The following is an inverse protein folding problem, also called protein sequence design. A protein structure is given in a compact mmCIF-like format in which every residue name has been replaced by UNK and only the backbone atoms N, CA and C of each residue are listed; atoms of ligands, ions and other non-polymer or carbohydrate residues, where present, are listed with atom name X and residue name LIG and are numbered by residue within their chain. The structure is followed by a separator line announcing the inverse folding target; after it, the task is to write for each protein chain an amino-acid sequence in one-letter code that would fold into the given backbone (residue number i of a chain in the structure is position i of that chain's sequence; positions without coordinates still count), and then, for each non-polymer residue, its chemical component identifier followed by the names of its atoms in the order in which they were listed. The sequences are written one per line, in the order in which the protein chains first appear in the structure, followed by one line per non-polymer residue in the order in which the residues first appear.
data_IF_073442914058
#
_entry.id   IF_073442914058
#
_cell.length_a   1.000
_cell.length_b   1.000
_cell.length_c   1.000
_cell.angle_alpha   90.00
_cell.angle_beta   90.00
_cell.angle_gamma   90.00
#
_symmetry.space_group_name_H-M   'P 1'
#
loop_
_entity.id
_entity.type
_entity.pdbx_description
1 polymer ?
#
# COMPACT_ATOMS: atom_id res chain seq x y z
N UNK A 1 -20.75 -16.62 -3.28
CA UNK A 1 -19.88 -17.16 -3.79
C UNK A 1 -19.35 -15.73 -5.30
N UNK A 2 -18.87 -14.66 -4.96
CA UNK A 2 -18.37 -14.46 -6.61
C UNK A 2 -17.12 -14.82 -6.50
N UNK A 3 -16.90 -15.04 -7.68
CA UNK A 3 -15.40 -15.49 -7.98
C UNK A 3 -14.99 -13.78 -8.70
N UNK A 4 -14.33 -13.18 -7.82
CA UNK A 4 -13.47 -12.22 -8.73
C UNK A 4 -12.35 -12.53 -9.00
N UNK A 5 -13.07 -12.63 -10.86
CA UNK A 5 -11.85 -12.90 -11.59
C UNK A 5 -10.76 -12.14 -11.53
N UNK A 6 -9.76 -12.55 -11.15
CA UNK A 6 -8.13 -11.83 -10.54
C UNK A 6 -7.84 -11.38 -12.32
N UNK A 7 -8.05 -10.91 -12.53
CA UNK A 7 -7.65 -9.91 -13.92
C UNK A 7 -6.05 -10.25 -13.87
N UNK A 8 -5.51 -11.12 -14.09
CA UNK A 8 -3.84 -11.48 -14.38
C UNK A 8 -3.80 -10.47 -15.10
N UNK A 9 -2.74 -9.77 -14.98
CA UNK A 9 -1.94 -8.56 -15.89
C UNK A 9 -1.17 -9.67 -16.21
N UNK A 10 -0.79 -10.07 -18.02
CA UNK A 10 0.13 -11.29 -18.16
C UNK A 10 1.50 -10.35 -17.73
N UNK A 11 2.32 -10.81 -17.78
CA UNK A 11 4.00 -10.47 -17.52
C UNK A 11 4.64 -9.78 -18.78
N UNK A 12 3.78 -10.08 -19.97
CA UNK A 12 4.69 -9.52 -21.20
C UNK A 12 3.50 -7.77 -21.19
N UNK A 13 2.67 -7.53 -20.83
CA UNK A 13 1.52 -6.64 -20.81
C UNK A 13 2.58 -5.38 -20.50
N UNK A 14 2.15 -4.22 -21.60
CA UNK A 14 2.58 -2.97 -21.62
C UNK A 14 2.21 -1.96 -19.99
N UNK A 15 1.75 -2.38 -19.26
CA UNK A 15 1.53 -1.73 -17.91
C UNK A 15 2.29 -1.79 -16.92
N UNK A 16 2.92 -3.16 -17.06
CA UNK A 16 3.81 -4.14 -16.52
C UNK A 16 5.35 -3.81 -16.54
N UNK A 17 5.44 -3.58 -17.73
CA UNK A 17 6.49 -3.03 -18.56
C UNK A 17 6.92 -1.87 -17.91
N UNK A 18 5.87 -0.71 -17.69
CA UNK A 18 6.15 0.61 -17.51
C UNK A 18 6.14 0.67 -16.08
N UNK A 19 5.69 -0.34 -15.60
CA UNK A 19 5.76 -0.43 -13.76
C UNK A 19 6.93 -0.99 -13.54
N UNK A 20 7.49 -1.72 -14.15
CA UNK A 20 9.43 -2.27 -14.34
C UNK A 20 10.14 -1.11 -13.60
N UNK A 21 9.81 -0.58 -15.19
CA UNK A 21 10.61 0.64 -15.66
C UNK A 21 10.69 2.11 -14.38
N UNK A 22 9.63 2.46 -14.38
CA UNK A 22 9.68 3.36 -13.36
C UNK A 22 9.84 2.47 -11.93
N UNK A 23 9.56 1.31 -11.13
CA UNK A 23 10.36 0.52 -10.11
C UNK A 23 11.71 0.75 -10.05
N UNK A 24 12.22 0.25 -11.30
CA UNK A 24 13.90 0.31 -11.63
C UNK A 24 14.49 1.73 -11.39
N UNK A 25 13.45 2.48 -11.67
CA UNK A 25 13.86 4.27 -11.82
C UNK A 25 14.16 4.91 -10.48
N UNK A 26 13.19 4.14 -9.37
CA UNK A 26 12.90 4.30 -7.77
C UNK A 26 14.32 3.99 -7.06
N UNK A 27 14.86 2.58 -7.65
CA UNK A 27 15.47 1.23 -7.30
C UNK A 27 16.82 2.29 -6.78
N UNK A 28 17.11 2.79 -8.19
CA UNK A 28 18.37 3.19 -8.80
C UNK A 28 18.96 4.75 -7.90
N UNK A 29 17.82 5.27 -7.72
CA UNK A 29 17.95 6.18 -6.70
C UNK A 29 17.92 6.15 -5.13
N UNK A 30 17.53 5.02 -4.72
CA UNK A 30 17.46 4.38 -3.69
C UNK A 30 17.35 2.81 -3.36
N UNK A 31 18.81 2.32 -3.15
CA UNK A 31 18.78 1.12 -3.68
C UNK A 31 18.51 0.28 -2.61
N UNK A 32 18.00 -0.81 -2.88
CA UNK A 32 17.83 -2.04 -1.78
C UNK A 32 19.03 -3.10 -1.98
N UNK A 33 19.01 -3.58 -0.90
CA UNK A 33 19.67 -4.98 -0.78
C UNK A 33 18.56 -6.39 -1.11
N UNK A 34 17.43 -6.40 -0.73
CA UNK A 34 16.44 -7.47 -0.99
C UNK A 34 15.95 -7.63 -2.03
N UNK A 35 16.23 -8.17 -3.16
CA UNK A 35 15.77 -8.50 -4.49
C UNK A 35 13.77 -8.94 -4.20
N UNK A 36 13.59 -9.44 -2.94
CA UNK A 36 12.46 -10.13 -3.06
C UNK A 36 10.98 -8.78 -2.70
N UNK A 37 11.69 -7.69 -2.00
CA UNK A 37 11.05 -6.50 -1.53
C UNK A 37 10.26 -5.93 -3.33
N UNK A 38 11.67 -5.60 -3.95
CA UNK A 38 11.33 -5.33 -5.14
C UNK A 38 10.29 -5.76 -5.78
N UNK A 39 10.30 -7.40 -6.32
CA UNK A 39 9.10 -8.33 -6.88
C UNK A 39 7.80 -7.79 -5.65
N UNK A 40 7.91 -8.09 -4.27
CA UNK A 40 6.15 -7.55 -3.82
C UNK A 40 6.28 -6.11 -4.41
N UNK A 41 6.96 -5.30 -4.07
CA UNK A 41 6.04 -4.09 -4.51
C UNK A 41 5.72 -3.79 -5.99
N UNK A 42 6.53 -4.55 -7.02
CA UNK A 42 6.08 -4.93 -8.37
C UNK A 42 4.53 -5.54 -8.20
N UNK A 43 4.44 -6.94 -7.52
CA UNK A 43 3.30 -7.65 -7.69
C UNK A 43 2.25 -7.12 -6.97
N UNK A 44 2.80 -7.03 -5.61
CA UNK A 44 1.29 -7.51 -4.82
C UNK A 44 1.26 -5.64 -4.57
N UNK A 45 1.81 -4.52 -5.27
CA UNK A 45 1.49 -2.92 -4.45
C UNK A 45 0.96 -2.52 -6.33
N UNK A 46 1.91 -2.44 -6.73
CA UNK A 46 1.78 -1.35 -7.92
C UNK A 46 0.84 -2.26 -9.07
N UNK A 47 1.03 -3.53 -9.38
CA UNK A 47 -0.04 -4.22 -10.27
C UNK A 47 -1.41 -4.63 -9.98
N UNK A 48 -1.18 -5.23 -8.57
CA UNK A 48 -2.32 -5.79 -7.19
C UNK A 48 -3.36 -4.21 -7.60
N UNK A 49 -3.18 -2.99 -7.59
CA UNK A 49 -3.62 -1.71 -7.00
C UNK A 49 -4.18 -0.89 -8.29
N UNK A 50 -3.50 -1.67 -9.69
CA UNK A 50 -4.55 -1.22 -10.65
C UNK A 50 -6.29 -1.28 -10.74
N UNK A 51 -6.82 -2.21 -10.45
CA UNK A 51 -8.05 -2.91 -10.12
C UNK A 51 -8.42 -1.87 -8.45
N UNK A 52 -9.27 -0.68 -8.84
CA UNK A 52 -10.14 -0.36 -7.44
C UNK A 52 -10.67 -0.95 -6.49
N UNK A 53 -11.27 -2.24 -6.57
CA UNK A 53 -11.84 -3.46 -6.18
C UNK A 53 -10.92 -3.76 -5.53
N UNK A 54 -9.61 -4.15 -6.06
CA UNK A 54 -8.31 -4.58 -5.21
C UNK A 54 -7.90 -3.83 -3.63
N UNK A 55 -7.55 -2.46 -4.07
CA UNK A 55 -7.93 -1.13 -3.26
C UNK A 55 -8.60 -1.34 -1.81
N UNK A 56 -10.14 -1.98 -2.16
CA UNK A 56 -11.37 -1.87 -1.08
C UNK A 56 -11.88 -3.45 -1.06
N UNK A 57 -11.04 -4.06 -1.21
CA UNK A 57 -11.12 -5.23 -0.81
C UNK A 57 -10.97 -6.00 0.15
N UNK A 58 -11.35 -5.59 1.28
CA UNK A 58 -11.48 -6.00 2.96
C UNK A 58 -13.16 -5.64 3.06
N UNK A 59 -13.99 -6.23 3.45
CA UNK A 59 -15.03 -6.61 3.73
C UNK A 59 -15.27 -6.55 5.40
N UNK A 60 -16.59 -5.97 5.58
CA UNK A 60 -17.06 -6.14 6.91
C UNK A 60 -17.96 -7.51 6.95
N UNK A 61 -18.36 -7.61 8.24
CA UNK A 61 -19.31 -9.22 8.66
C UNK A 61 -20.73 -9.12 7.40
N UNK A 62 -20.97 -7.57 7.24
CA UNK A 62 -22.36 -7.19 6.41
C UNK A 62 -21.87 -7.44 4.93
N UNK A 63 -20.56 -7.92 4.44
CA UNK A 63 -19.90 -8.21 3.25
C UNK A 63 -20.03 -6.29 2.47
N UNK A 64 -19.95 -4.97 3.31
CA UNK A 64 -19.83 -4.05 2.43
C UNK A 64 -17.57 -3.85 2.76
N UNK A 65 -17.82 -3.22 1.65
CA UNK A 65 -16.52 -2.94 1.06
C UNK A 65 -15.96 -1.60 2.13
N UNK A 66 -14.61 -1.54 2.33
CA UNK A 66 -13.81 -0.62 3.31
C UNK A 66 -13.34 0.18 2.51
N UNK A 67 -14.37 1.78 2.49
CA UNK A 67 -13.02 2.18 1.82
C UNK A 67 -12.09 3.22 2.66
N UNK A 68 -12.47 3.08 4.13
CA UNK A 68 -11.79 4.10 5.27
C UNK A 68 -11.01 3.14 6.00
N UNK A 69 -9.12 3.72 6.20
CA UNK A 69 -8.85 3.11 6.69
C UNK A 69 -8.57 2.72 8.16
N UNK A 70 -9.75 3.62 8.74
CA UNK A 70 -9.72 3.31 10.18
C UNK A 70 -10.92 2.24 10.21
N UNK A 71 -11.92 1.74 9.12
CA UNK A 71 -13.10 0.79 9.40
C UNK A 71 -11.75 -0.71 8.77
N UNK A 72 -11.29 -0.66 8.21
CA UNK A 72 -9.94 -1.91 7.44
C UNK A 72 -9.12 -2.27 9.15
N UNK A 73 -8.98 -1.40 9.72
CA UNK A 73 -8.46 -1.47 11.35
C UNK A 73 -9.00 -2.23 12.38
N UNK A 74 -10.14 -1.47 12.13
CA UNK A 74 -11.25 -2.11 13.09
C UNK A 74 -11.51 -3.67 12.68
N UNK A 75 -11.66 -3.88 11.34
CA UNK A 75 -11.87 -4.99 11.15
C UNK A 75 -10.77 -6.27 11.06
N UNK A 76 -9.17 -5.71 11.40
CA UNK A 76 -8.17 -6.36 11.19
C UNK A 76 -7.80 -6.65 12.71
N UNK A 77 -8.64 -6.33 13.64
CA UNK A 77 -8.19 -6.52 15.29
C UNK A 77 -9.05 -7.91 15.69
N UNK A 78 -8.26 -8.79 16.25
CA UNK A 78 -8.68 -10.07 16.47
C UNK A 78 -10.03 -9.94 18.08
N UNK A 79 -9.24 -8.80 18.54
CA UNK A 79 -10.11 -8.17 19.94
C UNK A 79 -11.83 -7.54 19.14
N UNK A 80 -12.01 -7.71 18.24
CA UNK A 80 -12.98 -6.94 17.50
C UNK A 80 -13.52 -7.91 16.62
N UNK A 81 -13.32 -7.74 15.28
CA UNK A 81 -13.95 -8.31 14.33
C UNK A 81 -12.77 -9.79 13.35
N UNK A 82 -11.95 -9.84 13.78
CA UNK A 82 -10.64 -10.57 12.74
C UNK A 82 -11.40 -12.43 13.42
N UNK A 83 -11.55 -13.43 12.35
CA UNK A 83 -12.19 -14.69 13.09
C UNK A 83 -10.79 -15.19 13.18
N UNK A 84 -9.99 -15.36 13.11
CA UNK A 84 -8.71 -15.82 12.95
C UNK A 84 -7.20 -15.41 12.81
N UNK A 85 -6.05 -15.46 13.23
CA UNK A 85 -4.78 -15.18 12.85
C UNK A 85 -4.49 -14.94 11.64
N UNK A 86 -4.89 -15.89 10.62
CA UNK A 86 -4.51 -15.58 9.19
C UNK A 86 -5.59 -14.58 8.66
N UNK A 87 -6.93 -14.32 9.88
CA UNK A 87 -7.70 -13.26 9.07
C UNK A 87 -6.56 -11.59 9.36
N UNK A 88 -6.51 -11.43 10.54
CA UNK A 88 -5.97 -10.56 10.55
C UNK A 88 -4.51 -10.37 10.41
N UNK A 89 -3.92 -11.65 9.99
CA UNK A 89 -2.37 -11.51 8.88
C UNK A 89 -2.79 -10.66 7.60
N UNK A 90 -3.79 -11.02 7.17
CA UNK A 90 -4.57 -10.52 5.45
C UNK A 90 -4.79 -9.17 5.62
N UNK A 91 -4.90 -9.03 6.42
CA UNK A 91 -6.28 -7.47 6.97
C UNK A 91 -4.33 -6.42 7.53
N UNK A 92 -4.06 -6.94 8.14
CA UNK A 92 -2.29 -6.07 8.63
C UNK A 92 -1.62 -6.04 7.18
N UNK A 93 -1.35 -6.74 6.41
CA UNK A 93 -0.70 -6.70 5.30
C UNK A 93 -1.61 -5.82 4.36
N UNK A 94 -2.69 -6.09 3.58
CA UNK A 94 -3.27 -5.16 3.07
C UNK A 94 -3.61 -3.72 3.79
N UNK A 95 -3.52 -3.26 4.54
CA UNK A 95 -3.34 -2.16 5.52
C UNK A 95 -2.17 -1.62 5.60
N UNK A 96 -0.92 -2.34 5.19
CA UNK A 96 0.24 -2.00 4.96
C UNK A 96 0.46 -1.56 3.48
N UNK A 97 -0.05 -2.49 2.59
CA UNK A 97 0.42 -2.70 1.26
C UNK A 97 -0.55 -1.27 0.76
N UNK A 98 -1.61 -0.74 1.08
CA UNK A 98 -2.72 0.13 0.82
C UNK A 98 -2.23 2.12 0.96
N UNK A 99 -1.19 1.94 2.62
CA UNK A 99 -1.39 2.72 3.00
C UNK A 99 0.26 3.15 2.60
N UNK A 100 1.02 2.33 1.82
CA UNK A 100 2.87 2.77 1.33
C UNK A 100 2.34 3.00 -0.23
N UNK A 101 1.15 2.19 -1.01
CA UNK A 101 0.50 2.51 -2.32
C UNK A 101 -0.31 4.22 -1.92
N UNK A 102 -0.34 4.56 -1.02
CA UNK A 102 -1.55 5.85 -1.04
C UNK A 102 -0.48 7.30 -0.72
N UNK A 103 0.70 7.08 0.09
CA UNK A 103 1.49 7.56 0.52
C UNK A 103 2.18 7.84 -0.43
N UNK A 104 3.03 6.99 -1.48
CA UNK A 104 3.82 7.04 -2.88
C UNK A 104 3.22 7.39 -4.10
N UNK A 105 2.06 7.23 -4.20
CA UNK A 105 1.25 7.24 -5.82
C UNK A 105 0.10 8.27 -5.70
N UNK A 106 -0.48 8.91 -4.31
CA UNK A 106 -1.33 9.36 -4.24
C UNK A 106 -1.30 10.48 -3.07
N UNK A 107 -0.19 11.07 -2.53
CA UNK A 107 0.16 12.04 -1.66
C UNK A 107 -0.72 13.50 -1.44
N UNK A 108 -0.88 13.69 -2.85
CA UNK A 108 -1.93 14.59 -2.50
C UNK A 108 -3.22 14.64 -2.37
N UNK A 109 -3.85 13.65 -2.04
CA UNK A 109 -5.02 13.06 -1.24
C UNK A 109 -5.10 13.10 0.08
N UNK A 110 -4.20 13.00 0.47
CA UNK A 110 -3.77 12.86 2.01
C UNK A 110 -3.40 14.24 3.08
N UNK A 111 -2.21 15.14 1.59
CA UNK A 111 -2.10 16.26 2.37
C UNK A 111 -3.07 17.54 2.25
N UNK A 112 -3.97 17.30 1.94
CA UNK A 112 -5.21 18.19 1.97
C UNK A 112 -6.27 17.84 3.52
N UNK A 113 -5.99 16.67 3.85
CA UNK A 113 -7.23 16.25 4.72
C UNK A 113 -6.29 16.57 6.40
N UNK A 114 -7.05 17.50 7.22
CA UNK A 114 -6.72 16.95 8.54
C UNK A 114 -7.02 15.81 8.70
N UNK A 115 -6.22 14.58 9.89
CA UNK A 115 -6.33 13.27 10.13
C UNK A 115 -7.75 13.86 11.19
N UNK A 116 -9.05 12.72 11.41
CA UNK A 116 -9.26 12.97 12.79
C UNK A 116 -8.83 12.33 13.85
N UNK A 117 -8.65 12.58 15.33
CA UNK A 117 -8.15 11.82 15.84
C UNK A 117 -7.17 10.72 15.80
N UNK A 118 -5.91 10.63 15.84
CA UNK A 118 -5.49 8.98 15.78
C UNK A 118 -5.23 8.44 17.05
N UNK A 119 -5.39 7.47 17.09
CA UNK A 119 -5.42 6.55 18.57
C UNK A 119 -4.06 5.52 17.79
N UNK A 120 -2.81 5.51 18.31
CA UNK A 120 -1.42 4.90 18.26
C UNK A 120 -1.69 3.94 19.90
N UNK A 121 -2.81 2.92 20.13
CA UNK A 121 -3.08 2.00 21.11
C UNK A 121 -3.66 2.31 21.73
N UNK A 122 -3.40 3.32 23.26
CA UNK A 122 -3.70 3.89 23.85
C UNK A 122 -3.93 5.76 23.94
N UNK A 123 -3.50 6.33 23.03
CA UNK A 123 -2.68 7.45 22.81
C UNK A 123 -3.83 8.43 21.55
N UNK A 124 -4.42 9.59 21.95
CA UNK A 124 -4.95 10.24 20.79
C UNK A 124 -3.87 11.08 20.74
N UNK A 125 -3.32 11.16 19.02
CA UNK A 125 -2.39 12.40 18.73
C UNK A 125 -3.14 13.24 18.19
N UNK A 126 -3.51 14.61 18.70
CA UNK A 126 -4.11 15.73 18.64
C UNK A 126 -3.09 16.45 17.44
N UNK A 127 -3.90 16.56 16.16
CA UNK A 127 -3.24 17.59 15.32
C UNK A 127 -1.95 16.82 13.76
N UNK A 128 -1.84 15.25 13.96
CA UNK A 128 -1.54 14.73 13.15
C UNK A 128 -2.14 15.03 11.76
N UNK A 129 -1.40 15.00 10.65
CA UNK A 129 -1.96 15.57 8.93
C UNK A 129 -2.67 13.95 8.58
N UNK A 130 -3.03 13.69 7.74
CA UNK A 130 -4.09 12.60 7.43
C UNK A 130 -2.16 11.34 6.74
N UNK A 131 -1.35 11.98 6.18
CA UNK A 131 -0.59 11.36 5.75
C UNK A 131 0.42 11.05 6.90
N UNK A 132 0.58 11.16 7.72
CA UNK A 132 1.52 10.95 9.25
C UNK A 132 0.65 9.84 9.52
N UNK A 133 -0.25 9.64 9.74
CA UNK A 133 -1.16 8.71 9.99
C UNK A 133 -1.45 7.33 9.33
N UNK A 134 -1.42 7.85 8.24
CA UNK A 134 -1.08 6.68 7.25
C UNK A 134 0.44 5.93 7.48
N UNK A 135 1.36 6.59 7.75
CA UNK A 135 2.43 6.20 8.01
C UNK A 135 2.78 5.23 8.98
N UNK A 136 2.47 5.88 9.92
CA UNK A 136 2.45 5.24 11.36
C UNK A 136 1.48 3.74 11.32
N UNK A 137 0.43 3.94 10.45
CA UNK A 137 -0.50 2.79 10.29
C UNK A 137 0.23 1.67 9.36
N UNK A 138 0.64 2.20 8.29
CA UNK A 138 1.37 1.14 7.66
C UNK A 138 2.37 0.39 7.83
N UNK A 139 3.31 1.05 8.68
CA UNK A 139 4.37 0.86 9.01
C UNK A 139 4.24 -0.61 10.71
N UNK A 140 3.61 -0.18 11.13
CA UNK A 140 2.70 -1.04 11.96
C UNK A 140 2.09 -1.81 12.24
N UNK A 141 1.20 -1.91 10.60
CA UNK A 141 0.76 -3.20 10.30
C UNK A 141 1.12 -4.13 9.62
N UNK A 142 2.09 -3.49 8.69
CA UNK A 142 3.51 -4.38 8.56
C UNK A 142 4.17 -5.22 9.61
N UNK A 143 5.01 -4.11 10.74
CA UNK A 143 5.06 -4.81 11.98
C UNK A 143 4.25 -6.06 12.48
N UNK A 144 2.85 -6.11 12.86
CA UNK A 144 1.76 -7.11 13.21
C UNK A 144 1.83 -8.09 12.47
N UNK A 145 2.03 -8.06 10.63
CA UNK A 145 1.84 -9.32 9.55
C UNK A 145 3.63 -9.45 9.54
N UNK A 146 4.02 -9.01 10.46
CA UNK A 146 5.72 -10.08 10.55
C UNK A 146 5.21 -10.95 11.81
N UNK A 147 5.21 -10.31 12.83
CA UNK A 147 4.88 -11.17 14.07
C UNK A 147 3.49 -12.49 14.26
N UNK A 148 2.99 -12.10 13.03
CA UNK A 148 2.18 -13.33 12.93
C UNK A 148 2.61 -13.88 11.61
N UNK A 149 3.09 -13.75 11.12
CA UNK A 149 3.91 -15.17 9.95
C UNK A 149 5.28 -15.07 10.33
N UNK A 150 6.29 -14.49 10.45
CA UNK A 150 7.64 -14.69 10.86
C UNK A 150 8.40 -14.38 9.55
N UNK A 151 7.43 -13.41 8.39
CA UNK A 151 8.23 -13.02 7.73
C UNK A 151 9.08 -11.94 7.48
N UNK A 152 10.05 -12.34 6.77
CA UNK A 152 11.37 -11.45 6.70
C UNK A 152 10.71 -10.04 5.79
N UNK A 153 10.11 -10.30 4.77
CA UNK A 153 9.91 -8.87 4.41
C UNK A 153 8.95 -7.72 4.68
N UNK A 154 8.31 -8.59 5.84
CA UNK A 154 7.22 -7.84 6.26
C UNK A 154 7.95 -6.89 7.19
N UNK A 155 8.86 -7.50 8.07
CA UNK A 155 10.14 -6.88 9.00
C UNK A 155 10.53 -5.73 8.13
N UNK A 156 11.25 -6.12 6.89
CA UNK A 156 11.74 -5.26 6.03
C UNK A 156 11.13 -3.91 5.88
N UNK A 157 9.74 -4.08 5.76
CA UNK A 157 8.72 -3.10 5.01
C UNK A 157 8.31 -2.34 6.27
N UNK A 158 8.04 -2.76 7.23
CA UNK A 158 8.12 -2.18 8.49
C UNK A 158 9.06 -1.42 9.11
N UNK A 159 10.56 -1.44 9.09
CA UNK A 159 11.72 -1.16 9.42
C UNK A 159 11.79 -0.05 8.32
N UNK A 160 12.03 -0.31 7.30
CA UNK A 160 12.43 0.91 5.93
C UNK A 160 11.11 1.30 5.26
N UNK A 161 10.49 1.40 5.53
CA UNK A 161 8.42 2.11 5.42
C UNK A 161 8.78 3.45 4.61
N UNK A 162 9.79 4.42 5.21
CA UNK A 162 10.31 5.54 4.33
C UNK A 162 10.94 5.07 3.16
N UNK A 163 11.75 4.48 3.30
CA UNK A 163 12.61 3.98 1.93
C UNK A 163 11.68 3.83 0.63
N UNK A 164 10.69 2.55 1.05
CA UNK A 164 9.55 2.38 -0.10
C UNK A 164 8.98 3.49 0.00
N UNK A 165 8.34 3.88 0.52
CA UNK A 165 7.17 5.45 0.31
C UNK A 165 7.91 5.87 -0.60
N UNK A 166 9.61 6.54 -0.48
CA UNK A 166 10.16 7.06 -1.04
C UNK A 166 10.49 6.57 -2.64
N UNK A 167 10.69 5.36 -3.30
CA UNK A 167 10.65 4.43 -4.11
C UNK A 167 9.39 4.36 -4.75
N UNK A 168 8.30 4.29 -4.38
CA UNK A 168 6.97 4.38 -5.43
C UNK A 168 6.36 5.95 -5.28
N UNK A 169 7.34 7.22 -4.59
CA UNK A 169 7.06 8.23 -4.99
C UNK A 169 8.18 8.80 -6.31
N UNK A 170 8.53 7.84 -6.56
CA UNK A 170 9.92 8.17 -7.93
C UNK A 170 9.08 7.29 -8.62
N UNK A 171 8.52 6.25 -8.65
CA UNK A 171 7.81 5.38 -9.24
C UNK A 171 6.77 6.66 -10.16
N UNK A 172 5.68 7.15 -9.18
CA UNK A 172 4.98 8.09 -9.51
C UNK A 172 5.22 9.46 -10.69
N UNK A 173 6.46 9.89 -9.99
CA UNK A 173 6.96 10.71 -10.95
C UNK A 173 7.45 10.40 -12.49
N UNK A 174 8.03 9.65 -12.20
CA UNK A 174 7.87 8.69 -13.54
C UNK A 174 7.48 8.68 -14.67
N UNK A 175 6.31 7.95 -13.96
CA UNK A 175 5.19 7.42 -14.61
C UNK A 175 4.31 9.02 -15.07
N UNK A 176 4.50 9.76 -14.41
CA UNK A 176 3.91 11.15 -14.80
C UNK A 176 4.47 12.14 -15.76
N UNK A 177 6.13 11.60 -15.80
CA UNK A 177 6.61 12.59 -16.60
C UNK A 177 6.63 11.65 -18.32
N UNK A 178 6.43 10.32 -18.33
CA UNK A 178 6.11 9.55 -19.76
C UNK A 178 4.93 9.97 -20.00
N UNK A 179 3.65 10.35 -19.05
CA UNK A 179 2.48 11.06 -19.73
C UNK A 179 2.36 12.28 -20.14
N UNK A 180 3.45 13.53 -19.95
CA UNK A 180 3.78 14.30 -20.13
C UNK A 180 4.93 14.85 -21.39
N UNK A 181 5.49 13.75 -21.73
CA UNK A 181 5.77 13.45 -22.41
C UNK A 181 5.01 13.42 -24.15
N UNK A 182 4.38 12.43 -23.87
CA UNK A 182 3.23 11.32 -25.08
C UNK A 182 2.90 13.20 -25.45
N UNK A 183 2.07 13.76 -24.50
CA UNK A 183 1.46 15.15 -25.20
C UNK A 183 2.44 16.22 -25.38
N UNK A 184 3.49 16.41 -25.68
CA UNK A 184 4.39 16.93 -26.13
C UNK A 184 4.67 16.79 -27.44
N UNK A 185 5.00 15.09 -27.87
CA UNK A 185 5.26 14.55 -29.21
C UNK A 185 3.72 14.81 -30.00
N UNK A 186 2.68 14.97 -29.69
CA UNK A 186 1.60 15.61 -30.72
C UNK A 186 1.65 17.07 -31.22
N UNK A 187 2.11 17.86 -31.16
CA UNK A 187 2.31 19.28 -31.69
C UNK A 187 3.54 19.25 -32.11
#
# INVERSE_FOLDING_TARGET
MVVMNKMVIERTHPLRKLFRNALDFGLKHNPIDNVEVADYIEEQILCEFIHTDNLYRIQDADGRRLEDMADMLAEGNVLLNAQSYQREFQVHKHIGDYTLFMLGMFPMVLTRRRGREFILGHLVVPGASLSEHYMLQGQRSYRIASELTHGDIFQELSLNFALYKNIIELVRIYIESENNRDLLSEN
#
